data_IF_329471773476
#
_entry.id   IF_329471773476
#
_cell.length_a   1.000
_cell.length_b   1.000
_cell.length_c   1.000
_cell.angle_alpha   90.00
_cell.angle_beta   90.00
_cell.angle_gamma   90.00
#
_symmetry.space_group_name_H-M   'P 1'
#
loop_
_entity.id
_entity.type
_entity.pdbx_description
1 polymer ?
#
# COMPACT_ATOMS: atom_id res chain seq x y z
N UNK A 1 11.64 -0.56 -15.61
CA UNK A 1 11.59 0.52 -15.11
C UNK A 1 11.98 -0.04 -13.29
N UNK A 2 12.97 0.82 -12.77
CA UNK A 2 13.18 -0.01 -11.44
C UNK A 2 12.58 1.16 -10.24
N UNK A 3 12.03 0.55 -9.32
CA UNK A 3 11.68 0.94 -8.12
C UNK A 3 11.94 0.18 -7.10
N UNK A 4 12.61 1.29 -5.61
CA UNK A 4 12.53 0.04 -4.59
C UNK A 4 11.91 0.68 -3.92
N UNK A 5 11.16 -0.22 -3.35
CA UNK A 5 10.24 0.00 -2.29
C UNK A 5 11.37 0.09 -1.03
N UNK A 6 10.71 1.08 -0.44
CA UNK A 6 11.13 1.07 1.49
C UNK A 6 9.77 1.25 1.98
N UNK A 7 9.78 1.03 3.56
CA UNK A 7 9.25 0.42 4.46
C UNK A 7 8.20 1.71 5.34
N UNK A 8 7.26 1.81 5.25
CA UNK A 8 6.24 2.67 5.90
C UNK A 8 6.12 2.26 7.70
N UNK A 9 5.67 3.38 8.32
CA UNK A 9 6.20 3.57 9.83
C UNK A 9 5.22 2.66 10.51
N UNK A 10 4.45 1.74 10.01
CA UNK A 10 3.37 1.04 11.02
C UNK A 10 3.38 -0.42 9.77
N UNK A 11 4.28 -1.41 10.06
CA UNK A 11 4.40 -2.85 9.66
C UNK A 11 3.85 -3.43 10.77
N UNK A 12 3.08 -4.24 10.35
CA UNK A 12 1.95 -5.55 11.36
C UNK A 12 2.10 -6.55 9.97
N UNK A 13 3.23 -7.41 9.75
CA UNK A 13 3.65 -8.32 8.70
C UNK A 13 3.24 -9.68 9.70
N UNK A 14 3.20 -9.82 10.93
CA UNK A 14 3.41 -10.55 11.66
C UNK A 14 2.66 -11.88 11.51
N UNK A 15 3.31 -12.74 11.45
CA UNK A 15 2.27 -14.02 10.84
C UNK A 15 2.62 -14.58 9.66
N UNK A 16 2.74 -13.87 8.49
CA UNK A 16 2.58 -14.05 6.75
C UNK A 16 4.03 -14.21 6.51
N UNK A 17 4.48 -15.66 5.85
CA UNK A 17 5.07 -15.76 4.84
C UNK A 17 6.03 -15.32 3.73
N UNK A 18 6.35 -14.34 3.88
CA UNK A 18 7.03 -13.78 1.99
C UNK A 18 5.90 -12.49 1.36
N UNK A 19 4.81 -11.93 2.00
CA UNK A 19 4.20 -11.17 1.30
C UNK A 19 4.81 -9.38 2.24
N UNK A 20 5.93 -9.14 1.45
CA UNK A 20 6.82 -8.26 1.89
C UNK A 20 6.36 -7.11 1.13
N UNK A 21 6.70 -5.86 1.23
CA UNK A 21 6.32 -4.48 0.68
C UNK A 21 7.02 -4.88 -0.85
N UNK A 22 8.13 -5.74 -1.25
CA UNK A 22 8.35 -5.89 -2.56
C UNK A 22 7.58 -6.41 -3.49
N UNK A 23 6.72 -6.97 -2.76
CA UNK A 23 5.32 -7.97 -3.76
C UNK A 23 4.48 -7.15 -4.14
N UNK A 24 4.96 -5.41 -3.73
CA UNK A 24 3.37 -4.76 -4.01
C UNK A 24 3.85 -4.10 -5.53
N UNK A 25 5.36 -4.38 -5.93
CA UNK A 25 5.66 -4.07 -7.54
C UNK A 25 6.78 -4.49 -8.13
N UNK A 26 6.75 -5.79 -8.01
CA UNK A 26 7.56 -7.38 -8.27
C UNK A 26 6.95 -7.45 -10.00
N UNK A 27 5.98 -6.94 -10.53
CA UNK A 27 5.72 -7.15 -11.94
C UNK A 27 4.93 -8.66 -11.83
N UNK A 28 4.79 -9.30 -10.84
CA UNK A 28 4.14 -11.10 -10.96
C UNK A 28 3.34 -11.12 -9.61
N UNK A 29 2.74 -11.84 -9.89
CA UNK A 29 1.31 -12.01 -8.89
C UNK A 29 1.55 -12.23 -7.39
N UNK A 30 2.34 -12.05 -7.14
CA UNK A 30 2.80 -11.68 -5.68
C UNK A 30 2.14 -11.00 -4.77
N UNK A 31 1.77 -11.23 -3.15
CA UNK A 31 0.92 -10.22 -2.71
C UNK A 31 1.86 -9.69 -1.60
N UNK A 32 1.62 -8.40 -1.33
CA UNK A 32 1.28 -7.42 -0.25
C UNK A 32 0.29 -7.54 1.21
N UNK A 33 0.76 -7.62 2.03
CA UNK A 33 -0.36 -7.51 2.73
C UNK A 33 0.48 -6.82 3.99
N UNK A 34 -0.59 -5.37 4.67
CA UNK A 34 -0.06 -4.81 6.09
C UNK A 34 -1.25 -4.49 6.76
N UNK A 35 -1.06 -5.40 8.10
CA UNK A 35 -2.44 -5.14 8.65
C UNK A 35 -2.36 -3.49 9.85
N UNK A 36 -1.65 -2.64 9.68
CA UNK A 36 -1.43 -1.23 10.14
C UNK A 36 -1.38 -1.15 11.28
N UNK A 37 -2.21 -0.56 11.95
CA UNK A 37 -2.67 -0.94 13.81
C UNK A 37 -3.07 -2.41 13.68
N UNK A 38 -3.45 -3.48 13.10
CA UNK A 38 -4.19 -4.71 13.66
C UNK A 38 -3.16 -5.62 13.35
N UNK A 39 -3.16 -7.01 13.39
CA UNK A 39 -2.61 -8.37 12.95
C UNK A 39 -3.35 -9.57 12.70
N UNK A 40 -2.48 -10.45 11.93
CA UNK A 40 -3.59 -11.65 11.38
C UNK A 40 -4.29 -12.17 12.11
N UNK A 41 -4.38 -12.48 13.57
CA UNK A 41 -4.93 -12.86 14.77
C UNK A 41 -6.66 -12.17 15.57
N UNK A 42 -6.39 -11.27 14.62
CA UNK A 42 -7.57 -9.97 15.37
C UNK A 42 -8.21 -9.36 14.05
N UNK A 43 -9.65 -9.48 14.38
CA UNK A 43 -10.45 -8.64 13.68
C UNK A 43 -10.94 -7.47 14.59
N UNK A 44 -10.35 -6.09 14.06
CA UNK A 44 -10.84 -4.85 14.93
C UNK A 44 -10.72 -4.00 13.48
N UNK A 45 -12.09 -2.64 13.97
CA UNK A 45 -12.00 -1.47 13.31
C UNK A 45 -10.87 -0.82 12.82
N UNK A 46 -9.52 -0.96 13.76
CA UNK A 46 -8.45 -0.28 13.46
C UNK A 46 -7.77 -1.07 12.64
N UNK A 47 -7.92 -2.64 11.99
CA UNK A 47 -7.14 -3.26 11.25
C UNK A 47 -6.91 -2.59 9.32
N UNK A 48 -6.10 -2.77 9.47
CA UNK A 48 -5.47 -2.10 8.03
C UNK A 48 -5.44 -0.30 8.54
N UNK A 49 -5.56 0.22 9.64
CA UNK A 49 -5.43 1.78 9.45
C UNK A 49 -3.58 1.87 9.71
N UNK A 50 -4.04 2.70 9.08
CA UNK A 50 -2.11 3.42 9.04
C UNK A 50 -1.26 2.28 7.59
N UNK A 51 -2.00 1.50 7.10
CA UNK A 51 -1.25 0.55 6.01
C UNK A 51 -0.93 1.19 5.08
N UNK A 52 0.77 0.99 4.84
CA UNK A 52 0.89 1.44 3.34
C UNK A 52 2.09 1.33 3.44
N UNK A 53 2.85 2.17 2.21
CA UNK A 53 4.74 1.56 1.63
C UNK A 53 4.96 2.74 1.12
N UNK A 54 6.27 3.12 1.24
CA UNK A 54 7.09 3.79 0.36
C UNK A 54 7.73 3.63 -1.04
N UNK A 55 8.07 4.33 -1.85
CA UNK A 55 8.98 3.97 -2.92
C UNK A 55 9.62 5.07 -3.45
N UNK A 56 11.09 4.02 -3.81
CA UNK A 56 11.96 5.54 -4.37
C UNK A 56 12.50 4.76 -5.62
N UNK A 57 12.02 5.98 -6.26
CA UNK A 57 12.21 5.40 -8.16
C UNK A 57 13.71 5.38 -8.40
N UNK A 58 14.24 4.93 -9.03
CA UNK A 58 15.74 4.17 -9.64
C UNK A 58 16.31 5.76 -9.89
N UNK A 59 15.38 5.71 -11.23
CA UNK A 59 15.97 6.91 -12.06
C UNK A 59 16.14 8.65 -11.38
N UNK A 60 16.00 8.39 -10.30
CA UNK A 60 15.93 9.76 -9.43
C UNK A 60 14.75 10.76 -9.48
N UNK A 61 14.63 11.62 -9.41
CA UNK A 61 13.38 12.61 -9.33
C UNK A 61 12.44 12.29 -10.02
N UNK A 62 10.98 12.03 -10.50
CA UNK A 62 10.28 11.74 -10.98
C UNK A 62 8.77 12.07 -11.12
N UNK A 63 7.82 12.54 -11.92
CA UNK A 63 6.74 12.97 -11.66
C UNK A 63 5.70 11.90 -11.74
N UNK A 64 5.00 11.82 -10.66
CA UNK A 64 3.86 11.23 -10.60
C UNK A 64 2.47 11.32 -11.53
N UNK A 65 2.41 10.46 -12.21
CA UNK A 65 1.54 10.22 -13.66
C UNK A 65 -0.09 9.55 -12.79
N UNK A 66 0.26 8.74 -12.22
CA UNK A 66 -0.95 8.14 -11.95
C UNK A 66 -0.33 6.90 -10.90
N UNK A 67 -1.25 6.00 -10.71
CA UNK A 67 -1.09 4.51 -9.54
C UNK A 67 -1.94 3.37 -10.03
N UNK A 68 -1.62 2.60 -10.22
CA UNK A 68 -2.41 1.14 -10.40
C UNK A 68 -2.44 -0.32 -8.97
N UNK A 69 -4.04 -0.39 -8.74
CA UNK A 69 -3.87 -1.45 -7.77
C UNK A 69 -4.02 -2.40 -8.57
N UNK A 70 -3.55 -3.60 -7.77
CA UNK A 70 -4.23 -4.87 -7.82
C UNK A 70 -4.45 -5.67 -6.90
N UNK A 71 -6.04 -6.19 -6.80
CA UNK A 71 -6.60 -6.40 -5.67
C UNK A 71 -6.22 -7.92 -5.07
N UNK A 72 -5.65 -8.35 -4.25
CA UNK A 72 -5.48 -10.19 -3.41
C UNK A 72 -6.46 -10.71 -3.39
N UNK A 73 -6.14 -12.42 -3.66
CA UNK A 73 -7.43 -12.92 -3.98
C UNK A 73 -8.02 -13.84 -2.84
N UNK A 74 -7.87 -12.95 -1.78
CA UNK A 74 -7.77 -14.19 -0.49
C UNK A 74 -8.82 -13.52 0.17
N UNK A 75 -9.16 -12.63 0.36
CA UNK A 75 -9.78 -11.25 1.33
C UNK A 75 -10.39 -9.92 0.25
N UNK A 76 -11.61 -9.84 -0.22
CA UNK A 76 -12.11 -8.91 -1.21
C UNK A 76 -12.25 -7.32 -0.12
N UNK A 77 -12.78 -7.79 1.30
CA UNK A 77 -13.00 -6.66 2.16
C UNK A 77 -11.08 -5.97 2.51
N UNK A 78 -10.15 -6.30 2.29
CA UNK A 78 -8.74 -5.93 2.61
C UNK A 78 -8.48 -5.43 1.32
N UNK A 79 -9.15 -5.03 0.17
CA UNK A 79 -8.44 -3.79 -0.62
C UNK A 79 -8.79 -2.67 -0.67
N UNK A 80 -7.81 -2.02 -1.02
CA UNK A 80 -7.90 -0.65 -0.58
C UNK A 80 -8.77 0.75 -1.45
N UNK A 81 -9.90 0.62 -0.72
CA UNK A 81 -10.93 1.33 -1.44
C UNK A 81 -11.11 3.15 -1.58
N UNK A 82 -9.87 3.44 -0.56
CA UNK A 82 -9.65 4.17 -0.45
C UNK A 82 -8.14 4.79 -0.09
N UNK A 83 -7.30 5.77 -0.74
CA UNK A 83 -5.34 6.43 -0.36
C UNK A 83 -5.59 7.67 0.20
N UNK A 84 -4.30 8.12 0.27
CA UNK A 84 -3.51 9.30 0.41
C UNK A 84 -1.89 8.69 -0.26
N UNK A 85 -1.63 9.54 -1.16
CA UNK A 85 -0.52 9.51 -1.81
C UNK A 85 0.15 10.67 -1.65
N UNK A 86 1.03 10.26 -1.41
CA UNK A 86 2.54 11.11 -0.76
C UNK A 86 3.89 11.48 -1.27
N UNK A 87 4.46 12.77 -1.62
CA UNK A 87 5.39 12.62 -2.43
C UNK A 87 6.76 13.31 -1.38
N UNK A 88 7.60 13.24 -1.83
CA UNK A 88 8.61 13.83 -1.03
C UNK A 88 10.38 13.82 -1.45
N UNK A 89 10.73 14.80 -1.55
CA UNK A 89 12.04 15.14 -2.22
C UNK A 89 13.58 14.69 -1.77
N UNK A 90 13.07 14.59 -0.12
CA UNK A 90 14.08 14.52 0.55
C UNK A 90 14.86 12.72 0.45
N UNK A 91 15.84 13.12 0.90
CA UNK A 91 16.78 11.42 0.71
C UNK A 91 16.01 10.42 1.84
N UNK A 92 16.30 9.01 0.90
CA UNK A 92 15.64 7.70 2.27
C UNK A 92 15.93 7.61 3.35
N UNK A 93 16.93 8.39 3.60
CA UNK A 93 16.92 8.55 5.46
C UNK A 93 16.07 9.41 6.36
N UNK A 94 15.53 10.73 5.73
CA UNK A 94 14.28 11.63 6.13
C UNK A 94 13.50 10.97 6.02
N UNK A 95 12.19 9.73 5.01
CA UNK A 95 11.18 9.75 4.73
C UNK A 95 10.96 8.67 5.33
N UNK A 96 11.46 8.71 6.86
CA UNK A 96 10.92 7.87 8.19
C UNK A 96 10.65 9.16 8.99
N UNK A 97 10.60 10.23 8.73
CA UNK A 97 10.72 11.22 9.93
C UNK A 97 9.32 12.34 9.26
N UNK A 98 7.87 11.85 10.05
CA UNK A 98 6.81 12.24 8.96
C UNK A 98 6.59 13.78 8.84
N UNK A 99 7.16 14.69 8.65
CA UNK A 99 7.07 16.07 7.90
C UNK A 99 7.80 16.23 6.51
N UNK A 100 8.82 14.96 6.16
CA UNK A 100 9.10 14.99 4.82
C UNK A 100 8.01 15.02 3.65
N UNK A 101 7.17 14.70 3.88
CA UNK A 101 5.98 14.28 2.44
C UNK A 101 4.82 15.43 2.66
N UNK A 102 4.80 15.19 1.55
CA UNK A 102 3.46 16.12 0.64
C UNK A 102 2.57 15.81 0.17
N UNK A 103 1.16 15.90 0.53
CA UNK A 103 0.16 15.42 0.29
C UNK A 103 -0.05 15.28 -1.47
N UNK A 104 -0.33 14.74 -2.16
CA UNK A 104 -0.56 14.80 -4.09
C UNK A 104 -1.89 14.34 -3.94
N UNK A 105 -2.32 13.33 -3.71
CA UNK A 105 -3.89 13.15 -3.33
C UNK A 105 -4.51 12.18 -2.59
N UNK A 106 -5.89 12.39 -2.15
CA UNK A 106 -6.40 12.05 -0.83
C UNK A 106 -7.76 11.60 -1.90
N UNK A 107 -8.10 10.50 -1.64
CA UNK A 107 -9.78 9.85 -2.28
C UNK A 107 -9.71 8.91 -2.56
N UNK A 108 -10.35 7.81 -3.49
CA UNK A 108 -11.22 6.91 -3.95
C UNK A 108 -10.74 5.82 -4.91
N UNK A 109 -9.60 4.56 -4.73
CA UNK A 109 -8.92 4.09 -5.25
C UNK A 109 -9.33 4.10 -6.65
N UNK A 110 -11.14 3.93 -6.71
CA UNK A 110 -11.59 3.46 -7.86
C UNK A 110 -11.82 1.62 -8.10
N UNK A 111 -11.60 1.03 -6.97
CA UNK A 111 -11.69 -0.52 -7.10
C UNK A 111 -13.51 -0.41 -5.99
N UNK A 112 -14.09 -1.02 -6.54
CA UNK A 112 -15.20 -1.38 -6.07
C UNK A 112 -15.51 -2.22 -4.69
N UNK A 113 -16.36 -1.37 -3.93
CA UNK A 113 -16.58 -2.13 -2.72
C UNK A 113 -17.00 -3.71 -3.06
N UNK A 114 -16.73 -4.30 -2.07
CA UNK A 114 -17.26 -5.98 -1.68
C UNK A 114 -18.73 -6.11 -1.68
N UNK A 115 -18.92 -4.83 -1.55
CA UNK A 115 -20.57 -4.92 -1.31
C UNK A 115 -21.92 -4.83 -2.91
N UNK A 116 -20.53 -5.72 -4.21
CA UNK A 116 -21.34 -5.81 -5.28
C UNK A 116 -21.18 -7.46 -4.99
N UNK A 117 -22.44 -8.09 -4.23
CA UNK A 117 -21.81 -9.76 -4.87
C UNK A 117 -21.80 -9.80 -6.08
N UNK A 118 -20.91 -10.93 -5.79
CA UNK A 118 -20.45 -11.81 -7.59
C UNK A 118 -21.25 -12.40 -8.39
N UNK A 119 -22.32 -11.55 -8.68
CA UNK A 119 -22.80 -11.99 -9.93
C UNK A 119 -24.20 -11.04 -10.91
N UNK A 120 -23.34 -10.70 -11.81
CA UNK A 120 -24.00 -10.52 -13.06
C UNK A 120 -23.29 -11.26 -14.08
N UNK A 121 -23.88 -12.48 -14.38
CA UNK A 121 -24.01 -12.87 -15.55
C UNK A 121 -25.67 -12.74 -15.61
#
# INVERSE_FOLDING_TARGET
YGITPGVSICQNTSGVRDENPLNAVDDVTTKYVNFGWGNISTSSAAQGVGAGFYVTPLNGVSVLKGILFATASDAEERAPLTCTIEGSNYTTALLTNGYTWTLLYSGTTGIPSATVPSRMT
#
